data_IF_705838210194
#
_entry.id   IF_705838210194
#
_cell.length_a   1.000
_cell.length_b   1.000
_cell.length_c   1.000
_cell.angle_alpha   90.00
_cell.angle_beta   90.00
_cell.angle_gamma   90.00
#
_symmetry.space_group_name_H-M   'P 1'
#
loop_
_entity.id
_entity.type
_entity.pdbx_description
1 polymer ?
#
# COMPACT_ATOMS: atom_id res chain seq x y z
N UNK A 1 11.54 -17.37 7.27
CA UNK A 1 11.33 -17.37 6.83
C UNK A 1 10.12 -16.79 6.40
N UNK A 2 9.23 -17.45 7.15
CA UNK A 2 9.04 -17.23 5.72
C UNK A 2 8.74 -16.12 5.50
N UNK A 3 8.55 -16.24 5.36
CA UNK A 3 7.82 -15.43 4.83
C UNK A 3 7.65 -14.41 4.89
N UNK A 4 8.06 -13.51 4.77
CA UNK A 4 7.65 -12.10 4.92
C UNK A 4 7.03 -11.44 4.09
N UNK A 5 5.50 -12.20 3.75
CA UNK A 5 5.11 -11.60 2.60
C UNK A 5 4.30 -10.45 3.66
N UNK A 6 4.35 -8.92 3.27
CA UNK A 6 4.28 -8.26 4.02
C UNK A 6 2.22 -8.03 3.46
N UNK A 7 1.48 -7.66 3.83
CA UNK A 7 -0.14 -7.43 3.63
C UNK A 7 0.08 -5.68 4.09
N UNK A 8 -1.32 -4.82 3.82
CA UNK A 8 -1.41 -3.92 3.81
C UNK A 8 -1.18 -3.52 5.01
N UNK A 9 -2.39 -3.95 5.95
CA UNK A 9 -2.35 -4.61 7.26
C UNK A 9 -1.37 -3.72 7.80
N UNK A 10 -0.38 -5.50 7.96
CA UNK A 10 0.95 -5.36 8.81
C UNK A 10 1.80 -4.59 8.19
N UNK A 11 1.87 -3.84 6.77
CA UNK A 11 2.84 -2.87 7.04
C UNK A 11 2.47 -1.50 7.62
N UNK A 12 1.31 -1.46 7.68
CA UNK A 12 0.84 0.12 8.30
C UNK A 12 0.97 -0.11 10.26
N UNK A 13 0.72 -1.59 10.15
CA UNK A 13 0.76 -1.78 11.87
C UNK A 13 3.03 -1.61 12.33
N UNK A 14 3.53 -2.14 11.79
CA UNK A 14 4.80 -1.96 11.46
C UNK A 14 5.31 -0.64 11.87
N UNK A 15 5.13 0.27 10.46
CA UNK A 15 5.21 1.72 10.84
C UNK A 15 4.52 2.21 11.99
N UNK A 16 3.67 1.77 12.00
CA UNK A 16 2.95 2.72 13.07
C UNK A 16 3.97 2.75 14.42
N UNK A 17 3.68 1.16 14.83
CA UNK A 17 4.95 0.53 16.13
C UNK A 17 5.88 0.98 15.66
N UNK A 18 6.71 1.33 14.92
CA UNK A 18 7.99 1.86 14.92
C UNK A 18 8.46 3.36 14.91
N UNK A 19 7.34 4.06 15.11
CA UNK A 19 7.29 5.52 15.49
C UNK A 19 6.94 6.10 17.11
N UNK A 20 6.44 4.62 17.86
CA UNK A 20 5.71 4.22 19.22
C UNK A 20 4.57 5.09 19.26
N UNK A 21 3.44 4.76 18.00
CA UNK A 21 2.40 5.24 18.00
C UNK A 21 1.27 3.92 18.63
N UNK A 22 -0.05 4.85 19.09
CA UNK A 22 -1.01 4.08 19.96
C UNK A 22 -1.98 3.64 18.68
N UNK A 23 -2.56 3.19 18.50
CA UNK A 23 -4.12 3.07 17.58
C UNK A 23 -4.68 4.34 17.54
N UNK A 24 -4.79 4.72 18.70
CA UNK A 24 -5.52 6.48 18.42
C UNK A 24 -4.56 7.26 17.74
N UNK A 25 -3.69 7.28 18.18
CA UNK A 25 -2.59 8.24 17.56
C UNK A 25 -2.24 8.13 16.06
N UNK A 26 -2.42 7.03 15.11
CA UNK A 26 -2.20 7.09 13.87
C UNK A 26 -4.63 7.13 13.40
N UNK A 27 -5.42 6.68 13.99
CA UNK A 27 -6.57 6.66 13.67
C UNK A 27 -6.86 8.15 13.41
N UNK A 28 -6.09 9.10 14.48
CA UNK A 28 -6.61 10.58 14.25
C UNK A 28 -6.09 11.02 13.34
N UNK A 29 -5.02 10.77 12.24
CA UNK A 29 -4.79 11.13 11.36
C UNK A 29 -5.08 10.69 9.87
N UNK A 30 -5.96 9.85 10.08
CA UNK A 30 -6.47 9.66 8.92
C UNK A 30 -8.36 9.78 8.63
N UNK A 31 -8.72 10.18 7.89
CA UNK A 31 -10.38 10.62 7.35
C UNK A 31 -11.00 9.47 6.39
N UNK A 32 -11.92 9.35 6.51
CA UNK A 32 -12.74 8.46 6.03
C UNK A 32 -13.66 9.44 5.42
N UNK A 33 -14.69 9.21 4.43
CA UNK A 33 -15.53 10.48 3.56
C UNK A 33 -16.10 11.20 4.86
N UNK A 34 -16.58 12.06 4.66
CA UNK A 34 -17.41 13.29 5.14
C UNK A 34 -16.34 14.00 6.47
N UNK A 35 -15.27 13.84 6.13
CA UNK A 35 -14.14 14.32 7.14
C UNK A 35 -13.94 13.78 8.29
N UNK A 36 -14.56 12.54 8.35
CA UNK A 36 -14.49 12.07 10.25
C UNK A 36 -12.74 11.07 10.53
N UNK A 37 -12.39 11.19 11.56
CA UNK A 37 -11.65 10.29 11.60
C UNK A 37 -12.04 9.01 11.90
N UNK A 38 -11.30 8.34 11.67
CA UNK A 38 -11.61 6.94 11.91
C UNK A 38 -11.13 6.43 13.35
N UNK A 39 -12.20 5.71 13.61
CA UNK A 39 -11.62 5.15 15.11
C UNK A 39 -10.65 4.17 15.57
N UNK A 40 -10.20 4.03 16.42
CA UNK A 40 -8.73 2.95 16.72
C UNK A 40 -9.53 1.58 16.44
N UNK A 41 -10.83 1.31 15.98
CA UNK A 41 -11.19 -0.24 15.97
C UNK A 41 -11.33 -0.37 14.45
N UNK A 42 -11.45 0.76 13.84
CA UNK A 42 -11.46 0.86 12.60
C UNK A 42 -9.90 0.24 11.99
N UNK A 43 -9.33 1.20 12.66
CA UNK A 43 -8.04 1.11 12.31
C UNK A 43 -7.33 -0.44 12.63
N UNK A 44 -7.55 -0.84 13.45
CA UNK A 44 -7.35 -2.29 14.09
C UNK A 44 -7.44 -3.27 13.41
N UNK A 45 -8.94 -3.37 12.63
CA UNK A 45 -9.46 -4.06 11.38
C UNK A 45 -8.78 -4.18 10.23
N UNK A 46 -7.77 -2.72 9.77
CA UNK A 46 -7.29 -2.82 8.89
C UNK A 46 -5.94 -3.09 9.22
N UNK A 47 -5.62 -3.18 10.31
CA UNK A 47 -4.02 -3.65 10.95
C UNK A 47 -4.06 -5.58 10.87
N UNK A 48 -5.23 -5.79 10.68
CA UNK A 48 -5.08 -7.17 10.86
C UNK A 48 -5.87 -7.59 10.03
N UNK A 49 -5.67 -6.69 8.54
CA UNK A 49 -6.62 -7.67 7.16
C UNK A 49 -8.02 -7.60 7.29
N UNK A 50 -8.64 -7.69 8.42
CA UNK A 50 -9.89 -8.16 8.06
C UNK A 50 -11.09 -6.96 7.46
N UNK A 51 -10.02 -5.64 7.24
CA UNK A 51 -10.79 -4.74 6.28
C UNK A 51 -9.56 -4.18 5.52
N UNK A 52 -10.32 -3.74 4.14
CA UNK A 52 -9.38 -3.18 3.20
C UNK A 52 -9.62 -2.15 3.42
N UNK A 53 -8.27 -0.96 2.84
CA UNK A 53 -9.01 0.63 2.73
C UNK A 53 -9.91 1.26 1.84
N UNK A 54 -11.02 2.00 2.36
CA UNK A 54 -12.02 2.14 1.84
C UNK A 54 -12.06 2.72 -0.05
N UNK A 55 -10.49 3.74 -0.36
CA UNK A 55 -10.67 4.40 -0.40
C UNK A 55 -8.88 4.81 -1.21
N UNK A 56 -8.99 5.63 -2.46
CA UNK A 56 -7.29 6.01 -2.47
C UNK A 56 -7.32 7.26 -1.65
N UNK A 57 -7.95 7.73 -1.37
CA UNK A 57 -7.66 8.88 -0.23
C UNK A 57 -6.87 8.55 1.05
N UNK A 58 -7.76 7.41 1.41
CA UNK A 58 -7.09 6.46 2.73
C UNK A 58 -5.64 5.93 2.81
N UNK A 59 -5.72 5.51 1.16
CA UNK A 59 -4.38 4.69 1.17
C UNK A 59 -3.66 5.65 1.44
N UNK A 60 -3.56 7.36 0.35
CA UNK A 60 -2.36 8.29 0.20
C UNK A 60 -2.62 8.86 2.16
N UNK A 61 -3.65 8.43 2.88
CA UNK A 61 -2.87 9.01 4.08
C UNK A 61 -2.55 8.42 5.05
N UNK A 62 -2.51 7.11 4.52
CA UNK A 62 -1.82 6.21 5.64
C UNK A 62 0.07 6.12 5.08
N UNK A 63 -0.19 6.44 3.42
CA UNK A 63 1.47 6.45 3.63
C UNK A 63 1.94 7.88 3.56
N UNK A 64 1.31 9.31 3.65
CA UNK A 64 1.83 10.53 4.11
C UNK A 64 1.63 9.91 5.94
N UNK A 65 1.12 10.36 6.24
CA UNK A 65 1.25 10.22 8.39
C UNK A 65 2.08 9.09 8.15
N UNK A 66 2.43 8.34 8.02
CA UNK A 66 3.80 7.15 8.36
C UNK A 66 4.73 6.93 7.42
N UNK A 67 4.71 7.90 6.53
CA UNK A 67 6.56 8.04 5.54
C UNK A 67 6.60 7.05 4.83
N UNK A 68 5.57 6.11 4.79
CA UNK A 68 5.60 5.04 3.18
C UNK A 68 5.58 5.38 1.84
N UNK A 69 6.40 4.86 1.17
CA UNK A 69 5.57 4.92 -0.14
C UNK A 69 4.51 5.02 -0.78
N UNK A 70 3.59 5.95 -1.27
CA UNK A 70 2.37 5.42 -1.88
C UNK A 70 2.00 4.75 -2.83
N UNK A 71 2.82 4.25 -3.51
CA UNK A 71 3.08 3.18 -4.82
C UNK A 71 2.89 1.65 -4.30
N UNK A 72 4.34 1.35 -3.06
CA UNK A 72 4.08 0.28 -2.27
C UNK A 72 2.89 0.22 -1.58
N UNK A 73 2.46 1.51 -0.98
CA UNK A 73 0.88 0.64 -0.18
C UNK A 73 -0.17 0.85 -1.37
N UNK A 74 -0.12 1.15 -2.29
CA UNK A 74 -1.32 0.80 -3.60
C UNK A 74 -1.25 -1.03 -3.89
N UNK A 75 -0.14 -1.43 -3.91
CA UNK A 75 0.34 -2.47 -5.07
C UNK A 75 -0.11 -3.41 -3.32
N UNK A 76 0.30 -3.09 -1.93
CA UNK A 76 -0.30 -3.90 -1.28
C UNK A 76 -1.55 -4.20 -0.73
N UNK A 77 -2.62 -2.83 -1.07
CA UNK A 77 -3.31 -3.04 -1.39
C UNK A 77 -4.19 -3.63 -2.25
N UNK A 78 -3.72 -3.41 -3.24
CA UNK A 78 -3.97 -4.75 -4.46
C UNK A 78 -4.98 -3.57 -5.71
N UNK A 79 -4.41 -2.85 -5.46
CA UNK A 79 -4.93 -1.28 -6.30
C UNK A 79 -4.02 -0.59 -7.30
N UNK A 80 -3.94 -0.54 -8.48
CA UNK A 80 -3.24 0.51 -8.76
C UNK A 80 -3.64 1.85 -8.19
N UNK A 81 -1.99 2.87 -8.57
CA UNK A 81 -2.52 4.28 -8.60
C UNK A 81 -3.71 4.82 -9.44
N UNK A 82 -4.48 5.82 -8.93
CA UNK A 82 -5.49 6.79 -9.12
C UNK A 82 -4.74 7.39 -10.75
N UNK A 83 -3.52 7.81 -10.97
CA UNK A 83 -3.03 8.11 -11.88
C UNK A 83 -2.98 7.22 -13.03
N UNK A 84 -2.94 5.87 -12.70
CA UNK A 84 -2.68 4.65 -13.67
C UNK A 84 -4.15 4.68 -14.58
N UNK A 85 -4.92 4.11 -12.99
CA UNK A 85 -6.25 3.66 -13.59
C UNK A 85 -6.78 4.89 -14.36
N UNK A 86 -6.45 5.68 -13.89
CA UNK A 86 -7.42 7.28 -14.81
C UNK A 86 -6.94 7.62 -16.00
N UNK A 87 -5.99 6.67 -16.93
CA UNK A 87 -5.49 6.97 -17.95
C UNK A 87 -6.06 6.13 -19.11
N UNK A 88 -7.02 5.52 -18.64
CA UNK A 88 -8.30 4.42 -19.49
C UNK A 88 -7.75 3.62 -20.59
N UNK A 89 -6.30 2.90 -20.59
CA UNK A 89 -5.79 2.25 -20.97
C UNK A 89 -6.46 1.47 -22.12
N UNK A 90 -6.23 1.05 -23.34
CA UNK A 90 -6.48 -0.09 -24.01
C UNK A 90 -6.18 -1.99 -23.21
N UNK A 91 -6.40 -2.74 -23.68
CA UNK A 91 -6.27 -4.36 -23.38
C UNK A 91 -5.11 -4.14 -23.49
N UNK A 92 -4.36 -4.11 -24.86
CA UNK A 92 -3.03 -4.36 -25.35
C UNK A 92 -1.74 -3.42 -24.48
N UNK A 93 -2.84 -2.63 -24.21
CA UNK A 93 -1.48 -1.37 -23.18
C UNK A 93 -1.15 -2.28 -21.33
N UNK A 94 -2.09 -2.38 -21.35
CA UNK A 94 -2.20 -3.38 -19.70
C UNK A 94 -1.31 -4.53 -20.02
N UNK A 95 -1.72 -4.99 -21.41
CA UNK A 95 -0.91 -6.90 -21.71
C UNK A 95 0.26 -6.09 -21.48
N UNK A 96 0.88 -5.20 -22.47
CA UNK A 96 2.50 -5.02 -22.24
C UNK A 96 2.88 -4.71 -20.93
N UNK A 97 2.12 -3.65 -20.35
CA UNK A 97 2.72 -2.91 -19.18
C UNK A 97 2.67 -4.21 -18.10
N UNK A 98 2.04 -5.44 -18.07
CA UNK A 98 2.12 -6.23 -17.53
C UNK A 98 3.42 -7.05 -17.51
N UNK A 99 3.87 -7.21 -18.72
CA UNK A 99 4.93 -8.16 -19.23
C UNK A 99 6.36 -7.10 -18.91
N UNK A 100 6.18 -5.80 -18.95
CA UNK A 100 7.05 -5.17 -18.27
C UNK A 100 7.31 -5.11 -16.60
N UNK A 101 6.66 -5.27 -16.06
CA UNK A 101 6.40 -5.31 -14.76
C UNK A 101 7.31 -6.36 -14.42
N UNK A 102 6.82 -7.65 -14.81
CA UNK A 102 7.19 -8.71 -14.87
C UNK A 102 8.73 -9.20 -14.60
N UNK A 103 9.04 -8.60 -15.80
CA UNK A 103 10.06 -8.36 -16.90
C UNK A 103 11.06 -7.93 -15.43
N UNK A 104 10.98 -6.47 -15.00
CA UNK A 104 11.58 -5.55 -13.71
C UNK A 104 11.72 -6.72 -12.29
N UNK A 105 10.73 -7.27 -12.19
CA UNK A 105 11.05 -8.48 -10.62
C UNK A 105 11.63 -9.17 -11.01
N UNK A 106 11.84 -9.88 -12.30
CA UNK A 106 13.26 -11.12 -12.58
C UNK A 106 14.22 -10.30 -12.71
N UNK A 107 14.54 -9.00 -13.24
CA UNK A 107 15.75 -8.25 -13.59
C UNK A 107 16.54 -7.47 -12.49
N UNK A 108 16.18 -7.54 -11.43
CA UNK A 108 16.36 -6.85 -9.94
C UNK A 108 18.06 -7.52 -9.59
N UNK A 109 18.53 -7.40 -10.11
CA UNK A 109 19.05 -7.02 -9.58
C UNK A 109 19.68 -7.20 -8.89
N UNK A 110 20.03 -7.85 -8.99
CA UNK A 110 20.86 -7.75 -8.70
C UNK A 110 21.52 -7.19 -8.96
N UNK A 111 21.54 -7.08 -9.73
CA UNK A 111 22.03 -6.61 -9.73
C UNK A 111 23.05 -6.91 -10.22
N UNK A 112 22.98 -7.31 -10.01
CA UNK A 112 23.75 -7.83 -10.15
C UNK A 112 23.64 -8.48 -10.48
N UNK A 113 23.76 -8.58 -10.60
CA UNK A 113 24.21 -9.53 -10.60
C UNK A 113 24.57 -9.94 -11.03
N UNK A 114 23.94 -9.88 -11.87
CA UNK A 114 23.99 -10.36 -12.62
C UNK A 114 24.07 -10.90 -12.95
N UNK A 115 24.39 -11.10 -13.08
CA UNK A 115 23.74 -11.67 -13.54
C UNK A 115 23.97 -12.20 -14.16
N UNK A 116 23.40 -12.76 -14.17
CA UNK A 116 23.29 -13.21 -14.76
C UNK A 116 23.26 -13.61 -14.60
#
# INVERSE_FOLDING_TARGET
MAANVKTFGGAISEARKARGWALKDLASRVLREHEEVISPQYLNDIEHDRRSPSSDRMVQQFADALGIDRDWLYYLAGRFPEDVRDKKLSEKQVAEAMVAFRGGLRGSPRKGNGRS
#
